data_IF_396129606505
#
_entry.id   IF_396129606505
#
_cell.length_a   1.000
_cell.length_b   1.000
_cell.length_c   1.000
_cell.angle_alpha   90.00
_cell.angle_beta   90.00
_cell.angle_gamma   90.00
#
_symmetry.space_group_name_H-M   'P 1'
#
loop_
_entity.id
_entity.type
_entity.pdbx_description
1 polymer ?
#
# COMPACT_ATOMS: atom_id res chain seq x y z
N UNK A 1 4.98 36.08 1.16
CA UNK A 1 4.10 34.68 0.71
C UNK A 1 3.99 34.60 -0.83
N UNK A 2 3.70 35.60 -1.21
CA UNK A 2 3.34 36.18 -2.70
C UNK A 2 4.90 35.97 -3.67
N UNK A 3 6.00 36.58 -2.61
CA UNK A 3 7.34 36.00 -3.45
C UNK A 3 7.48 34.66 -3.29
N UNK A 4 7.48 33.63 -2.64
CA UNK A 4 7.70 32.79 -2.43
C UNK A 4 6.99 32.02 -3.44
N UNK A 5 5.84 32.22 -3.83
CA UNK A 5 5.27 31.65 -5.21
C UNK A 5 5.79 31.90 -6.47
N UNK A 6 6.51 33.13 -6.75
CA UNK A 6 7.03 33.86 -7.59
C UNK A 6 8.21 33.26 -8.31
N UNK A 7 9.14 33.00 -6.41
CA UNK A 7 10.42 32.02 -6.76
C UNK A 7 10.56 30.55 -6.87
N UNK A 8 9.10 29.95 -6.97
CA UNK A 8 8.76 28.75 -6.97
C UNK A 8 9.18 27.86 -5.82
N UNK A 9 9.12 28.80 -4.80
CA UNK A 9 9.42 28.20 -3.46
C UNK A 9 8.07 27.64 -2.72
N UNK A 10 8.22 26.79 -2.93
CA UNK A 10 6.56 26.11 -2.83
C UNK A 10 6.47 25.44 -1.19
N UNK A 11 7.78 24.79 -1.26
CA UNK A 11 7.49 24.60 0.60
C UNK A 11 7.81 25.39 1.48
N UNK A 12 8.30 26.43 1.09
CA UNK A 12 8.15 27.85 2.26
C UNK A 12 7.03 28.32 1.85
N UNK A 13 6.20 28.84 0.86
CA UNK A 13 5.01 28.92 0.57
C UNK A 13 4.04 28.07 1.15
N UNK A 14 3.74 26.84 1.09
CA UNK A 14 3.27 26.03 1.92
C UNK A 14 3.33 26.39 3.41
N UNK A 15 4.24 26.43 4.25
CA UNK A 15 4.93 27.08 5.94
C UNK A 15 4.15 28.09 5.68
N UNK A 16 4.34 28.99 5.15
CA UNK A 16 3.57 30.73 4.94
C UNK A 16 2.28 30.31 5.50
N UNK A 17 1.71 29.15 5.49
CA UNK A 17 0.10 29.30 5.10
C UNK A 17 -0.78 29.45 3.83
N UNK A 18 0.22 28.94 2.27
CA UNK A 18 -0.19 29.15 1.03
C UNK A 18 -2.23 28.62 0.98
N UNK A 19 -1.53 27.11 1.69
CA UNK A 19 -3.18 26.74 1.46
C UNK A 19 -4.31 27.00 1.98
N UNK A 20 -4.31 27.60 3.81
CA UNK A 20 -5.25 28.90 4.38
C UNK A 20 -5.69 29.97 3.98
N UNK A 21 -5.11 30.75 2.66
CA UNK A 21 -5.52 31.80 2.41
C UNK A 21 -6.71 31.82 1.55
N UNK A 22 -7.61 32.51 2.68
CA UNK A 22 -8.50 33.29 1.98
C UNK A 22 -8.60 34.60 1.38
N UNK A 23 -8.96 34.78 0.15
CA UNK A 23 -8.70 35.91 -0.12
C UNK A 23 -10.19 36.81 0.35
N UNK A 24 -10.07 38.43 0.66
CA UNK A 24 -10.85 39.23 1.59
C UNK A 24 -10.92 40.68 0.13
N UNK A 25 -12.24 41.38 0.40
CA UNK A 25 -11.55 42.40 -0.22
C UNK A 25 -11.21 43.24 0.40
N UNK A 26 -9.89 43.73 -0.40
CA UNK A 26 -9.24 44.98 -0.15
C UNK A 26 -7.94 44.18 -0.24
N UNK A 27 -7.22 43.17 -0.53
CA UNK A 27 -6.27 42.02 -0.92
C UNK A 27 -5.33 42.76 -1.42
N UNK A 28 -6.25 43.43 -2.76
CA UNK A 28 -5.31 43.88 -3.69
C UNK A 28 -4.66 45.26 -3.41
N UNK A 29 -4.79 46.29 -2.53
CA UNK A 29 -4.19 47.02 -1.74
C UNK A 29 -3.34 46.83 -0.64
N UNK A 30 -3.09 45.56 -0.13
CA UNK A 30 -2.46 45.00 0.98
C UNK A 30 -0.60 45.58 0.29
N UNK A 31 -0.45 45.22 -1.33
CA UNK A 31 1.04 45.07 -1.19
C UNK A 31 0.69 46.17 -2.91
N UNK A 32 1.61 47.35 -2.38
CA UNK A 32 1.22 48.13 -3.68
C UNK A 32 2.51 47.65 -5.07
N UNK A 33 2.11 47.59 -6.04
CA UNK A 33 2.59 47.37 -7.16
C UNK A 33 2.29 45.52 -7.55
N UNK A 34 1.04 44.98 -6.63
CA UNK A 34 0.65 43.52 -6.90
C UNK A 34 -0.79 43.56 -6.72
N UNK A 35 -1.86 44.40 -7.44
CA UNK A 35 -3.05 44.32 -7.60
C UNK A 35 -3.57 42.67 -7.74
N UNK A 36 -2.84 42.23 -8.56
CA UNK A 36 -3.24 40.71 -8.53
C UNK A 36 -2.73 39.53 -7.52
N UNK A 37 -2.09 40.01 -6.64
CA UNK A 37 -1.59 38.98 -5.29
C UNK A 37 -3.06 37.88 -5.16
N UNK A 38 -4.15 38.69 -5.04
CA UNK A 38 -5.13 37.55 -4.66
C UNK A 38 -5.59 36.48 -5.99
N UNK A 39 -5.74 36.88 -6.89
CA UNK A 39 -5.69 36.19 -8.04
C UNK A 39 -4.50 34.67 -8.34
N UNK A 40 -3.45 35.46 -8.07
CA UNK A 40 -2.38 34.47 -7.96
C UNK A 40 -1.76 33.86 -7.32
N UNK A 41 -2.26 33.85 -6.10
CA UNK A 41 -2.47 32.90 -5.13
C UNK A 41 -3.10 31.88 -4.66
N UNK A 42 -4.56 32.27 -5.52
CA UNK A 42 -5.38 31.46 -5.19
C UNK A 42 -4.42 30.33 -6.88
N UNK A 43 -4.35 30.97 -8.09
CA UNK A 43 -3.98 29.92 -8.91
C UNK A 43 -3.10 29.01 -8.29
N UNK A 44 -2.50 29.02 -7.51
CA UNK A 44 -1.04 28.62 -7.27
C UNK A 44 -2.00 27.20 -6.32
N UNK A 45 -2.71 27.59 -5.77
CA UNK A 45 -3.70 26.98 -4.39
C UNK A 45 -4.75 25.77 -5.71
N UNK A 46 -4.97 26.17 -6.45
CA UNK A 46 -5.53 25.58 -7.20
C UNK A 46 -4.32 24.33 -8.04
N UNK A 47 -3.47 24.81 -8.44
CA UNK A 47 -2.74 24.17 -9.35
C UNK A 47 -1.86 22.90 -8.11
N UNK A 48 -1.23 23.52 -6.80
CA UNK A 48 -1.43 22.18 -6.08
C UNK A 48 -2.69 21.35 -5.72
N UNK A 49 -3.69 21.71 -5.43
CA UNK A 49 -4.54 20.59 -5.48
C UNK A 49 -4.48 20.10 -6.75
N UNK A 50 -4.56 20.21 -7.80
CA UNK A 50 -4.57 19.24 -9.30
C UNK A 50 -3.53 18.57 -9.44
N UNK A 51 -1.99 19.02 -8.56
CA UNK A 51 -1.38 18.16 -8.27
C UNK A 51 -1.39 16.96 -8.02
N UNK A 52 -2.10 17.20 -6.52
CA UNK A 52 -2.13 16.42 -5.57
C UNK A 52 -2.96 14.63 -5.94
N UNK A 53 -4.44 15.54 -6.90
CA UNK A 53 -5.45 14.89 -7.26
C UNK A 53 -4.79 13.66 -8.06
N UNK A 54 -4.24 14.27 -9.49
CA UNK A 54 -3.08 13.35 -9.93
C UNK A 54 -2.64 12.58 -9.29
N UNK A 55 -1.60 12.74 -8.49
CA UNK A 55 -0.99 11.99 -7.36
C UNK A 55 -1.53 11.03 -6.76
N UNK A 56 -2.97 11.39 -6.07
CA UNK A 56 -3.98 10.39 -5.56
C UNK A 56 -4.44 9.42 -6.54
N UNK A 57 -4.86 9.75 -7.91
CA UNK A 57 -5.11 8.84 -9.03
C UNK A 57 -4.12 8.19 -9.31
N UNK A 58 -2.74 8.54 -9.50
CA UNK A 58 -1.76 7.69 -9.88
C UNK A 58 -1.83 7.12 -8.71
N UNK A 59 -1.77 7.15 -7.29
CA UNK A 59 -1.34 5.80 -6.30
C UNK A 59 -3.11 4.89 -6.35
N UNK A 60 -4.22 5.16 -6.40
CA UNK A 60 -5.30 4.31 -6.47
C UNK A 60 -4.85 3.40 -7.57
N UNK A 61 -4.28 3.98 -9.07
CA UNK A 61 -4.31 3.43 -10.14
C UNK A 61 -3.17 2.23 -9.71
N UNK A 62 -1.98 2.75 -9.21
CA UNK A 62 -1.01 1.60 -8.50
C UNK A 62 -1.34 0.69 -7.65
N UNK A 63 -2.36 0.60 -6.71
CA UNK A 63 -2.88 -0.01 -6.10
C UNK A 63 -3.55 -1.27 -6.42
N UNK A 64 -4.53 -0.64 -7.55
CA UNK A 64 -5.25 -1.93 -8.14
C UNK A 64 -4.69 -2.88 -9.06
N UNK A 65 -3.74 -2.13 -9.81
CA UNK A 65 -2.46 -3.14 -10.59
C UNK A 65 -1.74 -4.20 -9.60
N UNK A 66 -1.14 -3.66 -8.56
CA UNK A 66 -1.15 -4.59 -7.33
C UNK A 66 -1.64 -5.52 -7.19
N UNK A 67 -3.20 -5.21 -6.63
CA UNK A 67 -3.38 -6.01 -6.54
C UNK A 67 -3.96 -7.06 -7.33
N UNK A 68 -3.92 -6.61 -8.91
CA UNK A 68 -4.23 -7.67 -9.99
C UNK A 68 -3.25 -9.18 -10.02
N UNK A 69 -2.13 -7.79 -9.71
CA UNK A 69 -0.31 -8.87 -9.53
C UNK A 69 -0.59 -9.70 -9.04
N UNK A 70 -1.03 -9.90 -8.00
CA UNK A 70 -0.81 -10.44 -6.47
C UNK A 70 -1.93 -11.90 -6.54
N UNK A 71 -3.17 -11.21 -7.48
CA UNK A 71 -4.33 -12.33 -7.62
C UNK A 71 -3.87 -13.51 -8.78
N UNK A 72 -3.35 -12.69 -9.81
CA UNK A 72 -2.41 -13.74 -11.05
C UNK A 72 -1.25 -14.68 -10.44
N UNK A 73 -0.77 -13.54 -9.30
CA UNK A 73 0.53 -14.69 -9.29
C UNK A 73 0.22 -15.80 -8.12
N UNK A 74 -1.04 -14.98 -7.11
CA UNK A 74 -1.81 -16.26 -6.54
C UNK A 74 -2.67 -17.29 -7.23
N UNK A 75 -3.03 -17.35 -8.70
CA UNK A 75 -4.00 -18.40 -9.19
C UNK A 75 -2.36 -19.21 -10.25
N UNK A 76 -1.44 -18.50 -10.26
CA UNK A 76 0.12 -19.19 -10.72
C UNK A 76 0.67 -20.04 -9.68
N UNK A 77 0.74 -19.83 -8.41
CA UNK A 77 1.54 -20.68 -7.41
C UNK A 77 0.59 -21.45 -7.32
N UNK A 78 1.66 -23.13 -7.67
CA UNK A 78 1.40 -24.41 -6.99
C UNK A 78 0.60 -24.48 -6.08
N UNK A 79 -0.70 -25.16 -5.68
CA UNK A 79 -1.72 -25.22 -4.95
C UNK A 79 -0.34 -25.94 -3.72
N UNK A 80 -0.99 -25.62 -2.68
CA UNK A 80 -0.09 -26.14 -1.70
C UNK A 80 -0.02 -27.46 -1.13
N UNK A 81 0.86 -28.28 -1.64
CA UNK A 81 1.13 -29.68 -1.51
C UNK A 81 0.25 -30.09 -0.11
N UNK A 82 -0.59 -30.61 0.10
CA UNK A 82 -1.26 -31.39 1.27
C UNK A 82 0.01 -32.14 1.73
N UNK A 83 0.79 -31.72 2.77
CA UNK A 83 1.66 -32.65 3.54
C UNK A 83 0.74 -33.49 4.07
N UNK A 84 0.42 -34.78 3.92
CA UNK A 84 -0.36 -35.96 4.14
C UNK A 84 0.73 -36.54 4.87
N UNK A 85 0.30 -36.52 6.24
CA UNK A 85 1.15 -36.81 7.48
C UNK A 85 0.72 -37.99 7.77
N UNK A 86 1.39 -39.24 6.94
CA UNK A 86 1.30 -40.22 6.88
C UNK A 86 0.59 -41.16 8.60
N UNK A 87 -0.31 -41.39 9.09
CA UNK A 87 -0.35 -41.92 10.45
C UNK A 87 0.38 -42.93 10.78
N UNK A 88 1.33 -42.72 11.65
CA UNK A 88 1.61 -43.34 12.30
C UNK A 88 1.15 -44.94 12.86
N UNK A 89 1.58 -45.99 12.73
CA UNK A 89 0.66 -47.24 13.18
C UNK A 89 0.67 -46.96 14.90
N UNK A 90 -0.13 -47.01 15.31
CA UNK A 90 -0.57 -47.37 16.44
C UNK A 90 0.42 -47.97 17.53
N UNK A 91 1.26 -48.03 18.32
CA UNK A 91 2.19 -48.75 18.94
C UNK A 91 1.75 -50.28 19.26
N UNK A 92 0.42 -50.39 19.80
CA UNK A 92 -0.38 -51.20 20.19
C UNK A 92 0.10 -52.24 18.88
N UNK A 93 -0.63 -52.16 17.18
CA UNK A 93 -0.49 -52.91 16.37
C UNK A 93 0.27 -52.84 15.88
N UNK A 94 1.70 -52.18 16.07
CA UNK A 94 2.80 -52.58 15.97
C UNK A 94 3.29 -54.16 16.53
N UNK A 95 3.07 -53.69 17.84
CA UNK A 95 3.15 -54.74 19.40
C UNK A 95 2.92 -56.21 18.54
N UNK A 96 1.50 -56.23 18.12
CA UNK A 96 0.69 -57.42 18.01
C UNK A 96 1.55 -58.01 16.52
N UNK A 97 2.38 -56.94 15.59
CA UNK A 97 2.67 -57.38 14.32
C UNK A 97 4.10 -58.36 15.00
N UNK A 98 4.49 -57.63 15.58
CA UNK A 98 5.89 -58.10 16.39
C UNK A 98 5.78 -59.35 17.16
N UNK A 99 4.44 -59.72 17.81
CA UNK A 99 4.42 -60.73 18.65
C UNK A 99 3.92 -62.15 17.25
N UNK A 100 3.21 -61.77 16.43
CA UNK A 100 2.78 -62.52 15.37
C UNK A 100 3.74 -63.31 14.43
N UNK A 101 4.55 -62.04 14.39
CA UNK A 101 5.95 -62.33 13.22
C UNK A 101 7.15 -63.58 14.49
N UNK A 102 7.22 -63.52 15.78
CA UNK A 102 7.75 -63.86 16.48
C UNK A 102 7.39 -65.18 16.97
N UNK A 103 5.80 -65.74 16.66
CA UNK A 103 5.40 -67.07 16.47
C UNK A 103 5.69 -67.76 15.09
N UNK A 104 5.57 -66.94 14.19
CA UNK A 104 5.65 -67.44 13.07
C UNK A 104 6.59 -68.09 12.89
N UNK A 105 8.16 -67.38 13.13
CA UNK A 105 9.56 -67.86 12.99
C UNK A 105 9.51 -68.70 14.15
N UNK A 106 9.09 -69.09 15.34
CA UNK A 106 9.28 -70.23 16.36
C UNK A 106 8.28 -71.40 16.23
N UNK A 107 7.62 -71.54 14.89
CA UNK A 107 6.63 -72.60 13.99
C UNK A 107 7.65 -73.30 13.33
N UNK A 108 8.18 -72.65 12.92
CA UNK A 108 9.22 -73.63 11.40
C UNK A 108 10.99 -74.26 12.57
N UNK A 109 10.99 -74.72 13.60
CA UNK A 109 11.09 -75.62 14.15
C UNK A 109 10.70 -76.78 14.98
#
# INVERSE_FOLDING_TARGET
MLALVLDDQWDAALAAGLMDYVPRPGDAQLLPGHPDLPLRLQHAQQQLQRAWAARARYRQRQQRLARRAAERDARRAPAPTPQIQKPALPSAAAAILARAKAKAAGRTS
#
